data_IF_105104523675
#
_entry.id   IF_105104523675
#
_cell.length_a   1.000
_cell.length_b   1.000
_cell.length_c   1.000
_cell.angle_alpha   90.00
_cell.angle_beta   90.00
_cell.angle_gamma   90.00
#
_symmetry.space_group_name_H-M   'P 1'
#
loop_
_entity.id
_entity.type
_entity.pdbx_description
1 polymer ?
#
# COMPACT_ATOMS: atom_id res chain seq x y z
N UNK A 1 -10.69 8.41 15.97
CA UNK A 1 -10.14 8.52 15.02
C UNK A 1 -8.60 7.53 13.95
N UNK A 2 -8.49 6.51 14.42
CA UNK A 2 -7.63 5.41 13.35
C UNK A 2 -8.41 5.31 12.35
N UNK A 3 -9.82 4.79 12.52
CA UNK A 3 -10.74 4.45 11.15
C UNK A 3 -10.54 5.51 10.39
N UNK A 4 -10.93 6.79 10.36
CA UNK A 4 -10.89 7.75 9.48
C UNK A 4 -9.51 7.77 8.67
N UNK A 5 -8.39 8.34 9.57
CA UNK A 5 -7.37 8.76 9.01
C UNK A 5 -7.00 6.96 7.86
N UNK A 6 -7.14 5.45 8.79
CA UNK A 6 -6.69 4.72 7.87
C UNK A 6 -7.76 4.29 6.37
N UNK A 7 -9.01 4.94 6.65
CA UNK A 7 -9.80 4.79 5.42
C UNK A 7 -9.07 5.84 4.60
N UNK A 8 -8.78 7.01 4.91
CA UNK A 8 -8.35 8.17 3.93
C UNK A 8 -7.38 7.44 3.41
N UNK A 9 -5.72 7.14 3.94
CA UNK A 9 -5.03 6.42 3.52
C UNK A 9 -5.34 5.02 2.51
N UNK A 10 -6.14 4.48 3.00
CA UNK A 10 -7.28 3.01 1.50
C UNK A 10 -7.24 3.87 0.72
N UNK A 11 -7.85 5.07 0.56
CA UNK A 11 -8.46 5.90 -0.35
C UNK A 11 -7.16 6.45 -1.49
N UNK A 12 -6.61 6.98 -0.85
CA UNK A 12 -4.99 7.67 -1.20
C UNK A 12 -4.31 6.76 -1.80
N UNK A 13 -4.08 5.06 -1.45
CA UNK A 13 -3.32 4.06 -1.74
C UNK A 13 -4.26 3.44 -3.22
N UNK A 14 -5.23 3.12 -2.75
CA UNK A 14 -6.43 3.27 -4.23
C UNK A 14 -6.12 3.69 -5.21
N UNK A 15 -6.41 5.09 -5.44
CA UNK A 15 -6.02 5.88 -6.63
C UNK A 15 -4.60 6.01 -6.91
N UNK A 16 -3.66 6.24 -5.80
CA UNK A 16 -2.15 5.78 -6.33
C UNK A 16 -1.75 4.68 -6.99
N UNK A 17 -2.73 3.52 -6.46
CA UNK A 17 -2.17 2.36 -7.26
C UNK A 17 -2.93 2.09 -8.59
N UNK A 18 -4.24 2.28 -8.65
CA UNK A 18 -4.84 3.14 -10.35
C UNK A 18 -4.07 3.47 -11.19
N UNK A 19 -3.37 4.76 -10.41
CA UNK A 19 -2.81 5.64 -11.76
C UNK A 19 -1.52 5.18 -11.90
N UNK A 20 -0.89 4.65 -11.01
CA UNK A 20 0.29 3.49 -11.29
C UNK A 20 0.39 2.36 -12.20
N UNK A 21 -0.45 1.53 -11.36
CA UNK A 21 -0.58 0.39 -12.53
C UNK A 21 -1.21 0.59 -13.97
N UNK A 22 -1.68 1.85 -14.45
CA UNK A 22 -2.06 2.55 -16.07
C UNK A 22 -0.85 2.58 -16.27
N UNK A 23 0.16 3.37 -15.90
CA UNK A 23 1.27 3.93 -16.11
C UNK A 23 2.19 3.30 -16.50
N UNK A 24 2.18 1.80 -15.51
CA UNK A 24 3.13 0.48 -16.01
C UNK A 24 2.28 -0.28 -17.10
N UNK A 25 1.45 0.10 -17.61
CA UNK A 25 1.19 -0.40 -18.90
C UNK A 25 1.86 0.00 -19.87
N UNK A 26 2.52 1.32 -19.92
CA UNK A 26 2.70 2.06 -20.82
C UNK A 26 4.50 2.25 -20.56
N UNK A 27 4.42 2.27 -19.29
CA UNK A 27 6.59 2.40 -18.84
C UNK A 27 6.73 1.29 -18.30
N UNK A 28 8.19 0.91 -17.99
CA UNK A 28 8.52 0.02 -17.06
C UNK A 28 7.80 0.01 -15.83
N UNK A 29 7.68 -0.73 -14.90
CA UNK A 29 7.09 -0.89 -13.62
C UNK A 29 7.92 -0.05 -12.82
N UNK A 30 9.26 -0.62 -13.17
CA UNK A 30 10.19 -0.17 -12.05
C UNK A 30 10.56 1.68 -12.01
N UNK A 31 10.43 1.99 -13.45
CA UNK A 31 10.52 2.97 -13.83
C UNK A 31 9.36 4.13 -13.28
N UNK A 32 7.96 3.53 -13.22
CA UNK A 32 7.16 4.31 -12.50
C UNK A 32 7.16 3.61 -11.33
N UNK A 33 7.64 3.09 -10.36
CA UNK A 33 7.57 3.16 -9.32
C UNK A 33 9.05 4.05 -8.63
N UNK A 34 9.45 4.24 -9.35
CA UNK A 34 11.13 5.25 -8.89
C UNK A 34 10.58 6.64 -9.16
N UNK A 35 9.65 6.83 -10.05
CA UNK A 35 8.88 8.16 -10.31
C UNK A 35 8.00 8.58 -9.15
N UNK A 36 7.36 7.98 -9.13
CA UNK A 36 6.10 7.51 -7.53
C UNK A 36 6.63 7.83 -6.59
N UNK A 37 7.99 7.39 -6.10
CA UNK A 37 8.22 7.27 -4.52
C UNK A 37 9.62 8.37 -4.54
N UNK A 38 10.04 9.18 -5.80
CA UNK A 38 10.97 10.47 -5.91
C UNK A 38 9.44 11.31 -5.46
N UNK A 39 8.69 11.63 -6.37
CA UNK A 39 7.16 12.22 -6.14
C UNK A 39 6.70 12.44 -4.48
N UNK A 40 7.05 11.27 -4.55
CA UNK A 40 6.10 11.13 -2.62
C UNK A 40 7.62 11.76 -1.68
N UNK A 41 8.61 11.63 -2.52
CA UNK A 41 9.84 12.23 -1.25
C UNK A 41 10.03 13.55 -1.43
N UNK A 42 9.46 14.00 -2.24
CA UNK A 42 9.30 15.98 -2.69
C UNK A 42 8.32 16.27 -1.63
N UNK A 43 7.22 15.24 -1.19
CA UNK A 43 6.01 16.16 -0.78
C UNK A 43 6.16 15.62 0.61
N UNK A 44 7.01 14.58 0.84
CA UNK A 44 6.93 14.64 2.59
C UNK A 44 8.09 15.36 3.01
N UNK A 45 9.19 16.05 1.91
CA UNK A 45 10.08 16.92 2.01
C UNK A 45 9.26 18.17 2.79
N UNK A 46 8.49 18.33 1.79
CA UNK A 46 7.24 19.85 2.08
C UNK A 46 6.94 19.87 3.12
N UNK A 47 6.23 18.51 3.65
CA UNK A 47 5.39 18.10 5.02
C UNK A 47 6.13 18.62 6.12
N UNK A 48 7.67 17.60 6.13
CA UNK A 48 9.04 18.13 6.73
C UNK A 48 9.46 19.06 7.52
N UNK A 49 9.34 20.14 6.38
CA UNK A 49 10.04 21.27 6.75
C UNK A 49 8.70 22.44 7.16
N UNK A 50 7.54 22.04 6.59
CA UNK A 50 6.43 22.81 7.15
C UNK A 50 5.62 23.12 9.02
N UNK A 51 6.22 21.65 9.33
CA UNK A 51 5.81 20.43 10.42
C UNK A 51 6.75 20.26 12.03
N UNK A 52 7.82 20.30 10.79
CA UNK A 52 9.11 20.42 11.81
C UNK A 52 9.28 18.58 12.66
N UNK A 53 9.94 18.06 13.22
CA UNK A 53 10.10 17.36 14.31
C UNK A 53 11.66 17.07 14.86
N UNK A 54 11.29 15.95 16.31
CA UNK A 54 12.82 15.57 16.85
C UNK A 54 13.36 14.48 16.53
N UNK A 55 12.98 13.70 15.38
CA UNK A 55 13.49 12.39 15.47
C UNK A 55 15.18 11.78 16.25
N UNK A 56 14.67 10.85 16.56
CA UNK A 56 15.78 10.25 17.43
C UNK A 56 16.35 8.76 16.24
N UNK A 57 17.67 8.67 16.79
CA UNK A 57 17.96 7.42 15.92
C UNK A 57 17.56 6.27 15.59
N UNK A 58 16.29 6.08 16.67
CA UNK A 58 15.67 5.02 16.27
C UNK A 58 14.38 5.14 15.19
N UNK A 59 13.85 6.34 14.91
CA UNK A 59 12.46 6.84 14.01
C UNK A 59 13.81 6.63 12.90
N UNK A 60 14.84 6.92 12.46
CA UNK A 60 15.83 6.89 11.40
C UNK A 60 15.89 5.64 11.22
N UNK A 61 16.25 4.69 11.57
CA UNK A 61 15.97 3.17 11.22
C UNK A 61 15.15 2.13 10.66
N UNK A 62 13.98 2.76 11.70
CA UNK A 62 12.71 2.28 11.08
C UNK A 62 12.11 2.82 9.94
N UNK A 63 12.40 4.15 9.64
CA UNK A 63 12.13 4.96 7.99
C UNK A 63 13.28 4.41 7.13
N UNK A 64 14.31 3.93 7.89
CA UNK A 64 15.30 3.11 6.17
C UNK A 64 14.77 1.88 5.91
N UNK A 65 14.35 1.27 7.30
CA UNK A 65 13.23 -0.19 6.90
C UNK A 65 12.11 -0.16 6.35
N UNK A 66 11.21 0.79 6.86
CA UNK A 66 10.20 1.15 5.72
C UNK A 66 10.11 1.79 4.18
N UNK A 67 11.35 2.23 4.19
CA UNK A 67 11.18 2.76 2.82
C UNK A 67 12.25 1.36 1.74
N UNK A 68 12.96 0.10 2.71
CA UNK A 68 13.34 -0.69 1.72
C UNK A 68 11.89 -1.82 1.35
N UNK A 69 11.02 -1.76 2.45
CA UNK A 69 9.76 -2.41 2.15
C UNK A 69 8.95 -1.54 1.51
N UNK A 70 8.81 -0.35 0.79
CA UNK A 70 7.84 0.43 0.41
C UNK A 70 8.58 0.06 -1.53
N UNK A 71 9.66 0.30 -1.64
CA UNK A 71 10.94 0.10 -2.76
C UNK A 71 10.26 -1.72 -3.10
N UNK A 72 10.60 -2.78 -2.71
CA UNK A 72 10.55 -3.80 -2.89
C UNK A 72 8.72 -3.88 -3.09
N UNK A 73 8.08 -3.13 -2.33
CA UNK A 73 6.70 -3.65 -2.40
C UNK A 73 5.45 -2.51 -3.68
N UNK A 74 6.13 -1.79 -3.91
CA UNK A 74 6.26 -0.60 -5.11
C UNK A 74 6.39 -1.44 -6.69
N UNK A 75 7.58 -2.00 -6.53
CA UNK A 75 8.49 -2.94 -7.60
C UNK A 75 7.46 -3.72 -7.86
N UNK A 76 7.06 -4.79 -7.00
CA UNK A 76 6.55 -6.09 -7.29
C UNK A 76 5.15 -5.74 -7.86
N UNK A 77 4.67 -4.88 -6.89
CA UNK A 77 2.92 -4.90 -7.01
C UNK A 77 3.27 -4.59 -8.51
N UNK A 78 3.56 -3.03 -8.89
CA UNK A 78 3.78 -2.58 -10.30
C UNK A 78 4.43 -3.51 -11.55
N UNK A 79 5.27 -4.46 -11.29
CA UNK A 79 5.62 -5.41 -12.18
C UNK A 79 4.23 -6.33 -12.42
N UNK A 80 3.51 -7.31 -11.66
CA UNK A 80 2.71 -7.90 -11.20
C UNK A 80 1.45 -7.48 -12.10
N UNK A 81 1.19 -5.95 -11.88
CA UNK A 81 0.24 -5.09 -12.45
C UNK A 81 0.34 -4.92 -14.30
N UNK A 82 1.71 -5.06 -14.17
CA UNK A 82 1.73 -4.73 -15.52
C UNK A 82 1.90 -5.91 -16.56
N UNK A 83 1.95 -6.91 -15.99
CA UNK A 83 2.01 -8.29 -16.58
C UNK A 83 0.20 -8.61 -16.77
N UNK A 84 -0.98 -8.16 -16.09
CA UNK A 84 -1.93 -8.12 -16.73
C UNK A 84 -2.80 -9.39 -15.62
N UNK A 85 -2.07 -8.91 -15.00
CA UNK A 85 -2.44 -10.10 -13.16
C UNK A 85 -3.28 -9.72 -12.18
N UNK A 86 -3.99 -8.43 -12.24
CA UNK A 86 -4.37 -7.68 -10.97
C UNK A 86 -4.84 -8.53 -10.58
N UNK A 87 -6.32 -9.27 -10.89
CA UNK A 87 -7.06 -10.19 -9.92
C UNK A 87 -6.20 -11.13 -9.37
N UNK A 88 -4.83 -11.54 -9.45
CA UNK A 88 -4.31 -12.17 -8.18
C UNK A 88 -3.07 -11.23 -7.33
N UNK A 89 -2.44 -10.19 -8.07
CA UNK A 89 -1.76 -9.61 -7.73
C UNK A 89 -1.78 -8.54 -6.57
N UNK A 90 -2.94 -7.73 -6.89
CA UNK A 90 -3.51 -6.70 -5.85
C UNK A 90 -4.18 -7.87 -4.47
N UNK A 91 -5.01 -8.98 -4.32
CA UNK A 91 -5.47 -9.50 -3.29
C UNK A 91 -4.54 -10.22 -2.60
N UNK A 92 -3.34 -10.53 -3.07
CA UNK A 92 -2.16 -11.13 -2.55
C UNK A 92 -1.30 -9.88 -1.75
N UNK A 93 -1.07 -8.99 -2.25
CA UNK A 93 -0.71 -7.87 -1.93
C UNK A 93 -1.23 -7.54 -0.53
N UNK A 94 -2.37 -7.25 -0.83
CA UNK A 94 -3.12 -6.35 0.08
C UNK A 94 -3.40 -7.48 2.01
N UNK A 95 -3.70 -8.60 1.77
CA UNK A 95 -3.36 -9.71 2.29
C UNK A 95 -2.28 -9.98 3.17
N UNK A 96 -0.86 -9.43 2.21
CA UNK A 96 0.60 -10.01 2.95
C UNK A 96 0.66 -8.44 3.81
N UNK A 97 0.12 -6.87 2.74
CA UNK A 97 0.12 -5.88 3.81
C UNK A 97 -0.46 -5.76 5.11
N UNK A 98 -1.60 -6.39 5.29
CA UNK A 98 -2.33 -6.79 6.42
C UNK A 98 -1.90 -7.62 7.25
N UNK A 99 -1.73 -8.71 7.71
CA UNK A 99 -1.03 -10.09 7.66
C UNK A 99 -0.14 -9.60 8.64
N UNK A 100 1.22 -9.19 8.14
CA UNK A 100 2.22 -8.84 8.94
C UNK A 100 2.23 -8.03 9.82
N UNK A 101 1.32 -6.75 9.42
CA UNK A 101 1.11 -6.16 11.02
C UNK A 101 0.71 -6.17 11.70
N UNK A 102 -0.65 -6.97 11.78
CA UNK A 102 -1.43 -7.81 12.44
C UNK A 102 -0.29 -8.72 13.09
N UNK A 103 0.14 -9.31 13.00
CA UNK A 103 0.85 -10.20 13.53
C UNK A 103 2.01 -9.73 14.44
N UNK A 104 2.63 -8.42 13.64
CA UNK A 104 3.77 -7.62 14.69
C UNK A 104 3.07 -6.94 15.91
N UNK A 105 2.21 -6.30 15.80
CA UNK A 105 0.44 -5.68 16.04
C UNK A 105 0.73 -6.62 18.14
N UNK A 106 0.05 -8.03 17.48
CA UNK A 106 0.00 -9.04 18.51
C UNK A 106 1.54 -9.24 19.29
N UNK A 107 2.34 -9.54 18.37
CA UNK A 107 3.63 -9.92 19.61
C UNK A 107 4.05 -8.59 20.07
N UNK A 108 3.72 -7.20 20.21
CA UNK A 108 4.38 -6.32 20.69
C UNK A 108 2.99 -5.77 22.14
N UNK A 109 2.50 -6.72 22.13
CA UNK A 109 1.39 -6.76 22.82
C UNK A 109 -0.09 -6.20 22.58
N UNK A 110 -0.11 -5.47 21.47
CA UNK A 110 -1.65 -4.75 21.54
C UNK A 110 -2.56 -5.99 21.56
N UNK A 111 -3.73 -5.54 22.16
CA UNK A 111 -4.92 -6.25 22.84
C UNK A 111 -6.32 -6.14 21.83
N UNK A 112 -6.60 -6.53 20.34
CA UNK A 112 -7.36 -6.16 19.48
C UNK A 112 -9.03 -6.83 20.30
N UNK A 113 -10.09 -5.98 20.35
CA UNK A 113 -11.33 -6.54 21.05
C UNK A 113 -12.26 -7.54 20.04
N UNK A 114 -12.82 -8.74 20.66
CA UNK A 114 -13.55 -9.67 19.77
C UNK A 114 -14.20 -8.82 18.82
N UNK A 115 -14.88 -8.10 18.60
CA UNK A 115 -15.10 -7.08 17.41
C UNK A 115 -13.98 -6.80 16.54
N UNK A 116 -13.07 -6.08 16.81
CA UNK A 116 -11.93 -6.29 15.91
C UNK A 116 -11.66 -7.04 15.27
N UNK A 117 -11.48 -8.34 15.76
CA UNK A 117 -10.45 -9.51 15.48
C UNK A 117 -11.98 -10.27 14.52
N UNK A 118 -13.26 -10.05 14.46
CA UNK A 118 -14.20 -10.42 13.37
C UNK A 118 -13.85 -9.73 12.44
N UNK A 119 -13.78 -7.91 12.57
CA UNK A 119 -13.49 -7.42 11.22
C UNK A 119 -11.90 -7.80 10.81
N UNK A 120 -11.38 -8.21 11.21
CA UNK A 120 -9.89 -8.43 10.48
C UNK A 120 -10.06 -9.88 10.15
N UNK A 121 -10.78 -10.91 10.42
CA UNK A 121 -11.31 -11.84 9.61
C UNK A 121 -12.29 -11.52 8.37
N UNK A 122 -13.10 -10.67 8.70
CA UNK A 122 -13.93 -10.53 7.32
C UNK A 122 -13.41 -9.87 6.06
N UNK A 123 -11.93 -8.60 6.88
CA UNK A 123 -11.36 -7.76 5.95
C UNK A 123 -10.78 -9.22 4.75
N UNK A 124 -9.87 -9.63 5.34
CA UNK A 124 -9.07 -10.91 4.50
C UNK A 124 -9.47 -11.52 3.51
N UNK A 125 -10.88 -12.29 3.06
CA UNK A 125 -12.10 -12.57 2.32
C UNK A 125 -12.09 -11.53 1.10
N UNK A 126 -12.84 -10.36 2.33
CA UNK A 126 -13.19 -8.95 1.41
C UNK A 126 -12.11 -9.00 0.48
N UNK A 127 -11.25 -8.45 0.69
CA UNK A 127 -10.11 -8.04 -0.18
C UNK A 127 -9.89 -8.88 -0.85
N UNK A 128 -9.63 -10.56 -0.74
CA UNK A 128 -9.61 -11.31 -2.11
C UNK A 128 -10.95 -11.50 -2.34
N UNK A 129 -11.91 -11.30 -2.25
CA UNK A 129 -12.81 -11.45 -3.38
C UNK A 129 -13.32 -10.14 -4.10
N UNK A 130 -13.14 -8.91 -3.57
CA UNK A 130 -13.10 -7.78 -4.15
C UNK A 130 -12.09 -7.86 -5.65
N UNK A 131 -10.85 -8.28 -5.56
CA UNK A 131 -9.98 -8.28 -6.33
C UNK A 131 -10.15 -9.55 -7.26
N UNK A 132 -10.89 -10.31 -7.69
CA UNK A 132 -11.83 -11.67 -8.36
C UNK A 132 -12.13 -10.53 -9.36
N UNK A 133 -11.12 -10.66 -10.76
CA UNK A 133 -12.02 -10.44 -11.66
C UNK A 133 -12.23 -11.60 -12.50
N UNK A 134 -13.48 -11.80 -13.28
CA UNK A 134 -14.18 -12.43 -14.09
C UNK A 134 -13.74 -12.72 -15.66
N UNK A 135 -12.49 -11.64 -15.90
CA UNK A 135 -12.02 -11.72 -16.89
C UNK A 135 -11.17 -12.65 -16.93
N UNK A 136 -10.84 -13.85 -18.53
CA UNK A 136 -9.64 -14.73 -18.27
C UNK A 136 -8.71 -14.17 -18.43
N UNK A 137 -7.48 -14.76 -17.63
CA UNK A 137 -6.14 -14.99 -17.32
C UNK A 137 -5.63 -14.58 -19.20
N UNK A 138 -4.86 -13.79 -19.71
CA UNK A 138 -4.86 -13.96 -20.95
C UNK A 138 -3.49 -13.98 -20.97
N UNK A 139 -2.74 -14.31 -20.15
CA UNK A 139 -0.81 -14.69 -20.02
C UNK A 139 -0.82 -15.61 -19.42
N UNK A 140 -0.24 -16.85 -20.49
CA UNK A 140 0.46 -17.87 -19.80
C UNK A 140 1.74 -17.66 -18.49
N UNK A 141 1.51 -18.02 -17.38
CA UNK A 141 2.80 -18.36 -16.67
C UNK A 141 2.23 -17.77 -14.99
N UNK A 142 3.12 -18.75 -14.59
CA UNK A 142 2.83 -18.68 -12.57
C UNK A 142 3.03 -17.48 -11.85
N UNK A 143 3.78 -16.49 -12.05
CA UNK A 143 4.09 -15.81 -10.90
C UNK A 143 3.64 -14.37 -10.22
N UNK A 144 2.02 -14.31 -10.87
CA UNK A 144 1.86 -12.95 -10.01
C UNK A 144 1.54 -13.63 -8.75
N UNK A 145 1.36 -14.37 -8.19
CA UNK A 145 1.55 -14.97 -6.70
C UNK A 145 2.80 -14.74 -6.28
N UNK A 146 3.76 -14.49 -6.77
CA UNK A 146 5.24 -14.56 -6.27
C UNK A 146 5.41 -12.40 -6.36
N UNK A 147 4.76 -12.28 -7.42
CA UNK A 147 4.65 -10.53 -6.87
C UNK A 147 3.67 -9.96 -6.08
N UNK A 148 3.01 -10.65 -6.04
CA UNK A 148 1.68 -10.65 -4.83
C UNK A 148 2.19 -10.49 -3.67
N UNK A 149 2.71 -12.13 -3.27
CA UNK A 149 3.64 -12.22 -2.26
C UNK A 149 4.85 -11.05 -1.52
N UNK A 150 5.67 -10.95 -2.67
CA UNK A 150 6.67 -10.06 -2.23
C UNK A 150 6.45 -8.44 -2.39
N UNK A 151 5.48 -8.38 -2.64
CA UNK A 151 4.95 -6.76 -2.87
C UNK A 151 3.89 -6.77 -1.58
N UNK A 152 3.39 -7.64 -0.87
CA UNK A 152 2.50 -7.94 0.72
C UNK A 152 3.14 -7.75 1.39
N UNK A 153 4.77 -8.32 1.53
CA UNK A 153 5.62 -8.12 2.59
C UNK A 153 6.35 -6.90 2.56
N UNK A 154 6.78 -6.61 1.64
CA UNK A 154 7.26 -5.38 1.20
C UNK A 154 5.93 -4.56 1.73
N UNK A 155 5.30 -4.10 1.62
CA UNK A 155 3.79 -3.12 2.30
C UNK A 155 3.59 -3.85 3.50
N UNK A 156 3.87 -4.82 4.21
CA UNK A 156 3.80 -5.12 5.74
C UNK A 156 4.69 -4.69 6.25
N UNK A 157 6.05 -4.66 5.65
CA UNK A 157 7.11 -4.66 6.66
C UNK A 157 6.91 -2.83 6.94
N UNK A 158 6.70 -1.99 5.44
CA UNK A 158 6.50 -0.60 5.27
C UNK A 158 5.57 -0.24 6.37
N UNK A 159 4.40 -0.80 6.88
CA UNK A 159 3.35 -0.14 7.46
C UNK A 159 3.55 -0.85 9.08
N UNK A 160 4.35 -1.99 9.61
CA UNK A 160 5.36 -2.64 10.55
C UNK A 160 6.21 -1.05 10.91
N UNK A 161 7.20 -0.60 10.34
CA UNK A 161 7.91 0.19 10.43
C UNK A 161 7.91 1.38 10.46
N UNK A 162 6.52 1.67 10.01
CA UNK A 162 6.26 3.32 10.44
C UNK A 162 5.17 3.07 11.11
N UNK A 163 4.84 2.69 11.68
CA UNK A 163 4.27 1.83 13.20
C UNK A 163 5.14 2.77 14.76
N UNK A 164 6.40 2.37 14.39
CA UNK A 164 7.43 2.78 15.19
C UNK A 164 8.25 3.85 15.11
N UNK A 165 7.62 4.81 14.39
CA UNK A 165 8.53 6.36 14.24
C UNK A 165 7.26 6.76 15.40
N UNK A 166 7.89 7.73 16.39
CA UNK A 166 7.61 8.47 17.21
C UNK A 166 6.63 9.32 16.93
N UNK A 167 5.70 9.81 17.56
CA UNK A 167 4.96 10.86 17.21
C UNK A 167 5.60 12.59 16.86
N UNK A 168 6.58 12.53 18.09
CA UNK A 168 7.63 13.70 18.02
C UNK A 168 8.42 13.76 16.74
N UNK A 169 8.94 12.66 16.10
CA UNK A 169 9.72 12.65 15.03
C UNK A 169 9.40 13.57 14.01
N UNK A 170 8.03 14.15 13.93
CA UNK A 170 7.25 14.54 12.87
C UNK A 170 7.42 14.09 11.33
N UNK A 171 7.33 14.66 10.45
CA UNK A 171 7.63 14.03 8.77
C UNK A 171 8.82 13.52 8.28
N UNK A 172 9.66 14.05 9.33
CA UNK A 172 11.54 13.80 8.88
C UNK A 172 11.57 12.46 8.48
N UNK A 173 11.56 11.23 8.93
CA UNK A 173 11.24 10.05 9.10
C UNK A 173 10.62 9.95 7.41
N UNK A 174 9.72 10.24 7.30
CA UNK A 174 8.87 10.02 5.76
C UNK A 174 9.94 10.46 4.48
N UNK A 175 10.85 11.48 4.69
CA UNK A 175 11.52 11.21 3.68
C UNK A 175 12.63 11.08 3.73
N UNK A 176 13.18 10.06 4.71
CA UNK A 176 13.75 9.19 4.28
C UNK A 176 13.55 8.17 4.41
N UNK A 177 12.74 7.47 4.26
CA UNK A 177 11.63 6.19 4.15
C UNK A 177 11.22 6.18 2.36
N UNK A 178 11.16 7.69 2.31
CA UNK A 178 10.50 7.33 0.37
C UNK A 178 12.01 7.03 -0.32
N UNK A 179 13.27 8.08 -0.02
CA UNK A 179 15.02 8.16 -0.54
C UNK A 179 15.06 6.88 -0.27
N UNK A 180 14.66 5.94 0.81
CA UNK A 180 15.70 4.63 0.96
C UNK A 180 14.27 3.71 -0.34
N UNK A 181 13.37 3.98 -0.32
CA UNK A 181 12.72 3.63 -1.31
C UNK A 181 12.98 3.27 -2.66
N UNK A 182 13.18 4.99 -3.07
CA UNK A 182 13.94 4.95 -4.14
C UNK A 182 15.11 4.17 -4.92
N UNK A 183 15.85 4.06 -3.72
CA UNK A 183 17.54 3.47 -3.84
C UNK A 183 16.72 1.68 -3.89
N UNK A 184 16.29 1.51 -3.11
CA UNK A 184 15.72 0.18 -3.30
C UNK A 184 15.42 -0.46 -4.18
N UNK A 185 14.28 0.24 -4.38
CA UNK A 185 13.71 0.16 -6.11
C UNK A 185 14.56 -0.26 -7.18
N UNK A 186 15.59 1.08 -7.16
CA UNK A 186 16.37 0.78 -8.36
C UNK A 186 17.50 -0.70 -8.55
N UNK A 187 17.54 -1.14 -6.64
CA UNK A 187 19.21 -1.98 -6.74
C UNK A 187 17.93 -3.09 -6.98
N UNK A 188 16.91 -3.33 -7.03
CA UNK A 188 16.13 -4.52 -6.85
C UNK A 188 15.67 -4.54 -8.45
N UNK A 189 15.79 -3.64 -9.92
CA UNK A 189 15.69 -3.40 -10.80
C UNK A 189 16.67 -3.92 -11.36
N UNK A 190 18.19 -3.39 -10.90
CA UNK A 190 19.56 -3.40 -11.66
C UNK A 190 19.55 -4.94 -11.23
N UNK A 191 19.34 -5.84 -9.63
CA UNK A 191 19.63 -7.30 -9.56
C UNK A 191 18.86 -8.14 -10.40
N UNK A 192 17.72 -7.58 -11.05
CA UNK A 192 16.63 -8.64 -11.78
C UNK A 192 16.95 -7.75 -13.73
N UNK A 193 18.08 -7.11 -13.76
CA UNK A 193 18.32 -6.54 -15.03
C UNK A 193 17.51 -5.93 -15.83
N UNK A 194 16.23 -5.39 -15.12
CA UNK A 194 15.32 -4.70 -15.14
C UNK A 194 15.06 -3.01 -15.63
N UNK A 195 14.91 -2.60 -16.78
CA UNK A 195 15.09 -1.26 -16.83
C UNK A 195 13.89 -0.05 -15.99
N UNK A 196 14.77 0.58 -15.73
CA UNK A 196 14.30 1.60 -14.34
C UNK A 196 14.25 3.04 -14.88
N UNK A 197 14.84 3.35 -15.34
CA UNK A 197 15.16 4.89 -15.89
C UNK A 197 13.79 5.52 -16.40
N UNK A 198 13.87 6.33 -15.66
CA UNK A 198 12.29 7.13 -16.33
C UNK A 198 12.36 7.74 -17.61
N UNK A 199 11.39 7.62 -18.01
CA UNK A 199 10.94 8.42 -19.23
C UNK A 199 9.29 9.23 -19.22
N UNK A 200 9.76 9.59 -20.65
CA UNK A 200 8.04 10.59 -20.88
C UNK A 200 6.71 9.64 -20.37
N UNK A 201 6.92 8.62 -20.67
CA UNK A 201 5.38 7.57 -19.94
C UNK A 201 5.38 7.21 -19.09
N UNK A 202 6.52 7.28 -18.02
CA UNK A 202 6.46 7.21 -16.30
C UNK A 202 6.07 8.54 -15.62
N UNK A 203 6.05 9.54 -16.39
CA UNK A 203 5.35 10.84 -15.51
C UNK A 203 4.29 10.73 -15.04
N UNK A 204 3.06 10.06 -15.65
CA UNK A 204 1.67 10.02 -14.95
C UNK A 204 1.71 9.41 -13.58
N UNK A 205 3.01 9.03 -12.96
CA UNK A 205 3.27 7.97 -12.37
C UNK A 205 3.70 9.24 -10.62
N UNK A 206 4.29 10.83 -11.29
CA UNK A 206 3.77 11.81 -10.41
C UNK A 206 2.65 11.82 -9.48
N UNK A 207 1.73 11.50 -10.15
CA UNK A 207 0.23 12.03 -9.19
C UNK A 207 0.52 10.82 -8.52
N UNK A 208 0.68 9.37 -8.71
CA UNK A 208 0.48 8.19 -8.03
C UNK A 208 1.53 8.11 -6.86
N UNK A 209 2.86 9.38 -6.93
CA UNK A 209 3.65 9.70 -5.85
C UNK A 209 3.24 10.72 -4.99
N UNK A 210 2.35 11.75 -5.19
CA UNK A 210 1.37 12.68 -4.22
C UNK A 210 0.91 11.63 -3.21
N UNK A 211 -0.21 10.99 -4.31
CA UNK A 211 -1.32 10.26 -3.40
C UNK A 211 -0.74 9.45 -2.52
N UNK A 212 0.48 8.32 -2.72
CA UNK A 212 1.09 7.82 -1.59
C UNK A 212 1.46 8.74 -0.72
N UNK A 213 2.34 9.77 -0.65
CA UNK A 213 2.82 10.57 0.23
C UNK A 213 1.70 11.13 1.22
N UNK A 214 0.43 11.14 0.63
CA UNK A 214 -0.14 11.52 1.34
C UNK A 214 -1.06 10.62 2.01
N UNK A 215 -0.97 9.17 1.58
CA UNK A 215 -1.39 7.81 2.19
C UNK A 215 -0.65 7.40 3.46
N UNK A 216 0.94 7.31 3.27
CA UNK A 216 1.78 7.32 3.95
C UNK A 216 1.28 8.70 5.46
N UNK A 217 1.30 9.83 4.99
CA UNK A 217 1.12 10.62 6.09
C UNK A 217 -0.42 10.17 6.99
N UNK A 218 -1.46 9.70 6.50
CA UNK A 218 -2.79 9.73 6.86
C UNK A 218 -2.41 8.09 7.78
N UNK A 219 -1.62 7.21 7.29
CA UNK A 219 -0.90 5.66 7.50
C UNK A 219 -0.12 6.09 8.89
N UNK A 220 0.66 6.85 9.22
CA UNK A 220 1.38 7.26 9.92
C UNK A 220 0.34 8.06 11.04
N UNK A 221 -0.27 9.10 10.88
CA UNK A 221 -1.20 9.46 11.77
C UNK A 221 -2.41 8.36 12.43
N UNK A 222 -2.78 7.53 11.65
CA UNK A 222 -3.79 6.32 11.66
C UNK A 222 -2.64 6.04 12.86
N UNK A 223 -2.14 5.32 12.75
CA UNK A 223 -1.12 4.24 13.93
C UNK A 223 -1.09 5.13 15.69
N UNK A 224 -0.21 6.20 15.04
CA UNK A 224 -0.53 7.00 16.43
C UNK A 224 -1.49 7.05 17.00
N UNK A 225 -2.74 6.90 16.24
CA UNK A 225 -3.91 7.11 17.33
C UNK A 225 -5.18 5.71 17.36
N UNK A 226 -4.39 4.68 17.09
CA UNK A 226 -4.91 3.57 17.20
C UNK A 226 -4.34 2.36 17.20
N UNK A 227 -4.62 1.44 17.18
CA UNK A 227 -3.64 -0.35 17.02
C UNK A 227 -3.37 -0.54 15.56
N UNK A 228 -1.88 -0.54 15.67
CA UNK A 228 -1.63 -0.85 14.32
C UNK A 228 -2.21 -1.94 13.48
N UNK A 229 -2.75 -3.15 14.04
CA UNK A 229 -3.72 -3.83 13.45
C UNK A 229 -4.35 -3.72 12.96
N UNK A 230 -5.69 -2.52 13.56
CA UNK A 230 -6.48 -1.96 12.98
C UNK A 230 -6.33 -0.94 11.81
N UNK A 231 -5.42 0.11 12.05
CA UNK A 231 -4.47 1.35 10.84
C UNK A 231 -4.57 0.05 9.58
N UNK A 232 -3.82 -0.90 9.85
CA UNK A 232 -2.86 -1.82 8.82
C UNK A 232 -4.30 -2.61 7.87
N UNK A 233 -5.22 -2.99 8.72
CA UNK A 233 -6.13 -3.58 8.16
C UNK A 233 -7.27 -3.15 7.36
N UNK A 234 -7.49 -2.37 7.81
CA UNK A 234 -8.28 -0.72 7.35
C UNK A 234 -7.96 -0.01 5.83
N UNK A 235 -6.73 0.17 5.76
CA UNK A 235 -5.83 0.36 4.49
C UNK A 235 -5.61 0.05 3.69
N UNK A 236 -5.48 -1.80 3.97
CA UNK A 236 -5.32 -2.53 3.36
C UNK A 236 -6.55 -3.00 2.29
N UNK A 237 -7.58 -2.13 2.82
CA UNK A 237 -8.62 -2.61 1.54
C UNK A 237 -9.08 -1.62 0.40
N UNK A 238 -7.70 -1.01 0.45
CA UNK A 238 -7.39 -0.11 -0.39
C UNK A 238 -7.81 -0.39 -2.06
N UNK A 239 -7.57 -2.39 -2.46
CA UNK A 239 -8.32 -3.00 -3.52
C UNK A 239 -10.08 -2.79 -3.96
N UNK A 240 -10.46 -2.54 -2.41
CA UNK A 240 -11.85 -2.27 -3.17
C UNK A 240 -12.09 -0.78 -3.61
N UNK A 241 -11.45 -0.07 -3.31
CA UNK A 241 -11.56 1.38 -3.95
C UNK A 241 -10.64 1.54 -5.25
N UNK A 242 -9.92 0.92 -5.66
CA UNK A 242 -9.60 0.55 -6.78
C UNK A 242 -10.47 0.04 -7.92
N UNK A 243 -11.46 -0.88 -7.55
CA UNK A 243 -12.01 -1.62 -7.98
C UNK A 243 -13.35 -1.25 -8.35
N UNK A 244 -14.26 0.23 -7.38
CA UNK A 244 -14.94 1.24 -7.21
C UNK A 244 -14.65 1.92 -8.18
N UNK A 245 -13.16 2.56 -8.68
CA UNK A 245 -12.56 3.40 -9.18
C UNK A 245 -12.88 2.87 -10.84
N UNK A 246 -12.58 1.61 -10.92
CA UNK A 246 -12.55 0.99 -12.07
C UNK A 246 -13.81 0.60 -12.93
N UNK A 247 -14.97 0.78 -11.86
CA UNK A 247 -16.46 0.43 -12.60
C UNK A 247 -16.74 1.73 -12.37
N UNK A 248 -16.18 3.13 -11.73
CA UNK A 248 -17.13 4.25 -11.86
C UNK A 248 -16.22 5.26 -13.92
N UNK A 249 -14.86 5.11 -13.58
CA UNK A 249 -13.74 5.84 -14.25
C UNK A 249 -14.19 5.00 -16.01
N UNK A 250 -13.55 3.22 -15.60
CA UNK A 250 -13.63 2.91 -16.94
C UNK A 250 -14.58 2.52 -17.62
N UNK A 251 -15.80 2.34 -16.54
CA UNK A 251 -17.16 1.83 -16.90
C UNK A 251 -17.27 0.32 -16.74
N UNK A 252 -16.40 -0.25 -15.98
CA UNK A 252 -16.50 -1.99 -15.98
C UNK A 252 -17.46 -2.45 -15.12
N UNK A 253 -18.17 -3.17 -15.85
CA UNK A 253 -18.98 -3.77 -14.71
C UNK A 253 -18.34 -4.48 -13.24
N UNK A 254 -19.31 -4.43 -12.00
CA UNK A 254 -18.71 -4.63 -10.64
C UNK A 254 -19.13 -6.60 -10.91
N UNK A 255 -18.45 -7.39 -10.55
CA UNK A 255 -19.17 -8.85 -10.56
C UNK A 255 -19.78 -9.21 -9.45
N UNK A 256 -19.93 -10.62 -9.40
CA UNK A 256 -21.07 -10.73 -8.19
C UNK A 256 -20.66 -11.09 -7.12
N UNK A 257 -19.01 -11.69 -7.58
CA UNK A 257 -18.05 -11.79 -6.53
C UNK A 257 -17.39 -10.79 -5.76
N UNK A 258 -17.01 -9.71 -6.58
CA UNK A 258 -16.44 -8.64 -5.79
C UNK A 258 -17.61 -7.46 -5.45
N UNK A 259 -19.05 -8.12 -5.93
CA UNK A 259 -20.29 -7.15 -4.97
C UNK A 259 -20.34 -7.75 -3.24
N UNK A 260 -20.23 -9.25 -3.27
CA UNK A 260 -19.74 -9.75 -1.85
C UNK A 260 -18.62 -9.60 -1.28
N UNK A 261 -17.21 -9.37 -2.02
CA UNK A 261 -16.12 -8.59 -1.25
C UNK A 261 -16.47 -6.98 -0.96
N UNK A 262 -17.35 -6.59 -1.56
CA UNK A 262 -17.36 -4.92 -1.39
C UNK A 262 -18.43 -4.95 0.17
N UNK A 263 -19.38 -5.71 -0.01
CA UNK A 263 -20.21 -6.13 1.29
C UNK A 263 -19.37 -6.54 2.14
N UNK A 264 -18.49 -7.42 2.49
CA UNK A 264 -17.69 -7.93 3.75
C UNK A 264 -16.31 -6.91 3.80
N UNK A 265 -16.31 -5.93 3.54
CA UNK A 265 -15.20 -4.78 3.13
C UNK A 265 -16.08 -3.98 4.06
N UNK A 266 -17.77 -3.74 4.00
CA UNK A 266 -18.67 -2.49 4.69
C UNK A 266 -18.16 -3.44 6.44
N UNK A 267 -18.61 -4.75 5.88
CA UNK A 267 -18.83 -5.68 7.66
C UNK A 267 -17.80 -5.35 8.07
N UNK A 268 -16.74 -5.43 7.34
CA UNK A 268 -14.94 -5.45 8.35
C UNK A 268 -14.99 -3.58 9.08
N UNK A 269 -15.23 -3.43 8.17
CA UNK A 269 -15.08 -1.61 8.66
C UNK A 269 -15.86 -1.15 9.77
N UNK A 270 -17.01 -1.91 9.81
CA UNK A 270 -18.10 -1.38 10.87
C UNK A 270 -17.93 -2.32 12.02
N UNK A 271 -17.39 -3.38 12.13
CA UNK A 271 -17.21 -4.07 13.07
C UNK A 271 -15.93 -3.37 13.99
N UNK A 272 -14.47 -3.54 12.85
CA UNK A 272 -13.32 -2.50 13.44
C UNK A 272 -14.06 -1.27 13.82
N UNK A 273 -14.50 -0.86 13.78
CA UNK A 273 -15.18 0.86 14.01
C UNK A 273 -15.51 0.61 15.30
N UNK A 274 -16.50 -0.64 15.66
CA UNK A 274 -17.31 -0.59 16.64
C UNK A 274 -16.87 -1.08 17.85
N UNK A 275 -15.23 -1.58 17.36
CA UNK A 275 -14.58 -2.43 18.74
C UNK A 275 -13.79 -1.37 19.29
#
# INVERSE_FOLDING_TARGET
MVVVLALGSALAYGLSDFIGGLASRRASPWAVAVVGQAASAVCALGAALLYGGSAVPADWAWAALAGVGSGAGAGFLYRGLAAGRMGVVAPVSAVGAALLPVLVGVVIGERPSLLTWLGVACAFPAIWLVSKSDQPATVRGGDGLVDGVLAGVGFGVLFAALDRVQVEAGFGPLVLTQAVAVVSTVALAATLSAAWTPGRSSLPAIWAGVLSALANVLFLLATQTGLLAVAAVLTSLYPALTVLLAALVLREAIGRIQSVGLLLAITAVTLVAAG
#
